data_IF_760400182901
#
_entry.id   IF_760400182901
#
_cell.length_a   1.000
_cell.length_b   1.000
_cell.length_c   1.000
_cell.angle_alpha   90.00
_cell.angle_beta   90.00
_cell.angle_gamma   90.00
#
_symmetry.space_group_name_H-M   'P 1'
#
loop_
_entity.id
_entity.type
_entity.pdbx_description
1 polymer ?
#
# COMPACT_ATOMS: atom_id res chain seq x y z
N UNK A 1 11.53 55.45 8.73
CA UNK A 1 12.04 54.09 9.08
C UNK A 1 10.45 53.25 8.86
N UNK A 2 11.31 51.93 8.80
CA UNK A 2 10.53 50.86 7.65
C UNK A 2 10.94 51.43 6.49
N UNK A 3 11.99 50.56 5.63
CA UNK A 3 12.07 50.69 4.67
C UNK A 3 11.46 49.03 3.66
N UNK A 4 10.50 49.16 2.83
CA UNK A 4 10.26 48.22 1.86
C UNK A 4 11.07 46.95 1.37
N UNK A 5 11.47 45.97 1.97
CA UNK A 5 11.92 44.61 1.58
C UNK A 5 10.10 43.39 1.58
N UNK A 6 9.30 44.01 0.53
CA UNK A 6 8.45 42.53 -0.05
C UNK A 6 8.13 42.20 -1.46
N UNK A 7 9.57 42.92 -2.67
CA UNK A 7 9.25 42.41 -3.82
C UNK A 7 10.24 42.17 -4.29
N UNK A 8 10.51 40.88 -3.89
CA UNK A 8 11.46 39.88 -4.97
C UNK A 8 11.38 38.32 -4.61
N UNK A 9 10.17 37.60 -4.65
CA UNK A 9 10.28 36.03 -4.46
C UNK A 9 9.08 35.66 -4.63
N UNK A 10 8.48 36.08 -5.86
CA UNK A 10 7.20 35.83 -7.02
C UNK A 10 8.15 35.14 -8.19
N UNK A 11 9.27 35.17 -8.63
CA UNK A 11 9.66 34.88 -10.19
C UNK A 11 10.71 33.68 -10.39
N UNK A 12 10.88 33.16 -9.06
CA UNK A 12 11.91 31.67 -9.47
C UNK A 12 11.27 30.91 -9.52
N UNK A 13 11.62 29.98 -10.85
CA UNK A 13 10.81 28.87 -11.38
C UNK A 13 12.04 27.43 -11.18
N UNK A 14 12.24 27.68 -9.86
CA UNK A 14 12.90 26.55 -8.79
C UNK A 14 13.04 27.13 -7.65
N UNK A 15 12.99 25.90 -6.76
CA UNK A 15 12.86 26.46 -5.13
C UNK A 15 14.20 25.80 -4.79
N UNK A 16 14.84 25.71 -3.67
CA UNK A 16 16.14 25.54 -2.68
C UNK A 16 15.83 24.36 -2.26
N UNK A 17 15.98 23.10 -2.14
CA UNK A 17 15.41 22.03 -1.52
C UNK A 17 16.89 21.93 -0.17
N UNK A 18 18.04 22.30 -0.99
CA UNK A 18 19.41 22.31 -0.01
C UNK A 18 20.41 22.88 -0.16
N UNK A 19 20.98 24.14 0.72
CA UNK A 19 22.36 24.96 0.11
C UNK A 19 23.37 24.55 1.36
N UNK A 20 24.58 23.85 0.85
CA UNK A 20 25.59 24.10 1.68
C UNK A 20 26.58 25.28 1.28
N UNK A 21 26.73 26.22 2.18
CA UNK A 21 27.97 27.13 2.56
C UNK A 21 29.60 26.88 2.74
N UNK A 22 30.04 26.52 1.32
CA UNK A 22 31.74 26.67 2.03
C UNK A 22 32.06 28.05 1.75
N UNK A 23 33.73 28.13 2.40
CA UNK A 23 33.89 29.44 2.40
C UNK A 23 34.11 30.35 1.24
N UNK A 24 33.72 29.71 -0.02
CA UNK A 24 34.16 30.22 -1.07
C UNK A 24 32.79 30.25 -2.02
N UNK A 25 31.61 29.07 -1.64
CA UNK A 25 31.11 28.99 -2.96
C UNK A 25 29.60 28.24 -1.63
N UNK A 26 28.62 28.35 -2.64
CA UNK A 26 27.49 27.69 -2.05
C UNK A 26 27.06 26.70 -2.95
N UNK A 27 26.74 25.41 -2.89
CA UNK A 27 26.27 24.41 -3.29
C UNK A 27 24.40 24.01 -2.95
N UNK A 28 24.00 24.69 -4.07
CA UNK A 28 22.38 24.72 -3.98
C UNK A 28 21.65 23.25 -4.75
N UNK A 29 21.05 22.64 -3.83
CA UNK A 29 20.45 21.30 -4.87
C UNK A 29 19.12 22.35 -5.02
N UNK A 30 18.60 22.34 -6.11
CA UNK A 30 17.64 23.26 -6.79
C UNK A 30 16.50 22.51 -7.14
N UNK A 31 15.23 22.49 -6.92
CA UNK A 31 13.79 21.46 -7.24
C UNK A 31 12.87 22.73 -7.82
N UNK A 32 11.87 21.87 -8.46
CA UNK A 32 11.06 23.14 -9.12
C UNK A 32 9.73 23.12 -7.53
N UNK A 33 9.39 22.17 -6.78
CA UNK A 33 8.32 21.79 -5.82
C UNK A 33 8.76 21.40 -4.58
N UNK A 34 10.22 21.14 -4.40
CA UNK A 34 10.45 20.65 -2.91
C UNK A 34 10.26 19.14 -2.34
N UNK A 35 10.18 18.10 -3.41
CA UNK A 35 10.36 16.64 -3.84
C UNK A 35 11.81 16.32 -3.32
N UNK A 36 12.12 16.46 -2.07
CA UNK A 36 13.58 16.09 -1.93
C UNK A 36 13.61 16.81 -0.43
N UNK A 37 13.96 15.37 0.12
CA UNK A 37 14.18 14.76 1.61
C UNK A 37 15.63 14.71 1.84
N UNK A 38 16.66 15.45 2.56
CA UNK A 38 18.06 15.15 2.83
C UNK A 38 18.09 14.27 4.06
N UNK A 39 19.00 13.09 3.69
CA UNK A 39 18.94 12.66 5.08
C UNK A 39 20.51 12.58 5.87
N UNK A 40 20.85 12.89 7.11
CA UNK A 40 22.61 12.96 7.03
C UNK A 40 22.35 11.85 8.13
N UNK A 41 23.75 11.20 8.00
CA UNK A 41 24.54 10.33 8.80
C UNK A 41 26.24 10.01 8.63
N UNK A 42 26.17 9.69 10.05
CA UNK A 42 27.66 10.34 10.58
C UNK A 42 28.79 9.65 9.57
N UNK A 43 27.86 8.21 9.18
CA UNK A 43 29.21 6.70 8.97
C UNK A 43 28.21 6.16 7.89
N UNK A 44 28.53 5.33 6.73
CA UNK A 44 27.94 4.63 6.24
C UNK A 44 27.14 2.99 6.69
N UNK A 45 27.49 3.14 8.55
CA UNK A 45 27.15 2.08 9.02
C UNK A 45 26.15 2.56 9.62
N UNK A 46 25.40 3.50 9.91
CA UNK A 46 24.59 4.20 10.22
C UNK A 46 23.36 4.11 8.76
N UNK A 47 23.46 3.74 7.73
CA UNK A 47 22.60 3.84 7.30
C UNK A 47 21.91 2.30 7.19
N UNK A 48 20.16 2.92 7.36
CA UNK A 48 19.41 1.62 7.76
C UNK A 48 19.20 1.01 6.74
N UNK A 49 19.36 -0.21 6.28
CA UNK A 49 19.27 -0.70 5.20
C UNK A 49 17.82 -1.26 5.05
N UNK A 50 16.93 -0.90 4.35
CA UNK A 50 15.77 -1.90 4.41
C UNK A 50 15.45 -2.80 3.92
N UNK A 51 14.86 -3.89 4.06
CA UNK A 51 14.88 -5.17 3.08
C UNK A 51 14.51 -5.16 1.65
N UNK A 52 14.58 -5.61 0.74
CA UNK A 52 14.30 -5.65 -0.48
C UNK A 52 13.11 -6.28 -0.58
N UNK A 53 11.80 -5.48 -0.61
CA UNK A 53 10.65 -6.35 -0.98
C UNK A 53 10.53 -7.79 -1.70
N UNK A 54 11.01 -7.77 -3.20
CA UNK A 54 11.01 -8.65 -3.64
C UNK A 54 12.08 -9.97 -3.46
N UNK A 55 13.99 -9.45 -2.66
CA UNK A 55 14.48 -10.07 -2.93
C UNK A 55 14.95 -10.79 -1.34
N UNK A 56 14.19 -9.94 -0.36
CA UNK A 56 14.36 -10.68 0.94
C UNK A 56 13.24 -9.97 2.00
N UNK A 57 11.98 -10.65 0.72
CA UNK A 57 10.43 -11.10 1.22
C UNK A 57 10.26 -11.33 2.89
N UNK A 58 11.21 -12.51 3.19
CA UNK A 58 11.12 -12.79 4.29
C UNK A 58 11.40 -11.55 5.48
N UNK A 59 12.75 -11.26 5.31
CA UNK A 59 12.94 -10.07 6.02
C UNK A 59 11.76 -8.83 6.22
N UNK A 60 11.44 -8.69 4.70
CA UNK A 60 10.16 -7.88 5.05
C UNK A 60 8.78 -7.69 5.46
N UNK A 61 8.44 -9.31 5.46
CA UNK A 61 7.62 -9.94 6.43
C UNK A 61 7.69 -9.38 7.67
N UNK A 62 9.11 -9.74 8.38
CA UNK A 62 9.40 -9.70 9.73
C UNK A 62 9.43 -7.91 10.12
N UNK A 63 10.02 -7.02 9.02
CA UNK A 63 9.64 -5.64 9.37
C UNK A 63 8.57 -5.14 9.27
N UNK A 64 7.65 -5.62 8.49
CA UNK A 64 5.75 -5.13 8.55
C UNK A 64 5.85 -5.34 9.86
N UNK A 65 5.73 -6.47 10.43
CA UNK A 65 5.61 -6.85 12.09
C UNK A 65 5.99 -6.01 13.29
N UNK A 66 7.27 -5.88 13.04
CA UNK A 66 7.81 -4.96 14.30
C UNK A 66 6.85 -3.62 14.28
N UNK A 67 6.73 -3.00 12.28
CA UNK A 67 5.93 -2.03 12.32
C UNK A 67 4.64 -1.61 13.20
N UNK A 68 3.71 -2.95 12.61
CA UNK A 68 2.56 -2.71 13.22
C UNK A 68 2.39 -2.95 14.46
N UNK A 69 3.35 -3.67 15.26
CA UNK A 69 3.91 -3.80 16.65
C UNK A 69 3.91 -2.40 17.62
N UNK A 70 5.14 -1.79 16.61
CA UNK A 70 5.80 -0.22 17.17
C UNK A 70 4.66 0.93 17.30
N UNK A 71 3.73 0.60 16.00
CA UNK A 71 2.52 1.72 15.63
C UNK A 71 1.58 1.49 16.31
N UNK A 72 1.25 0.08 17.39
CA UNK A 72 0.27 -0.18 18.41
C UNK A 72 -1.08 -0.51 17.88
N UNK A 73 -0.90 -0.87 16.37
CA UNK A 73 -2.97 -0.95 16.33
C UNK A 73 -2.87 -2.16 16.55
N UNK A 74 -2.23 -3.19 16.96
CA UNK A 74 -2.93 -4.76 18.18
C UNK A 74 -3.62 -3.83 19.27
N UNK A 75 -3.07 -3.11 19.87
CA UNK A 75 -3.98 -2.57 21.19
C UNK A 75 -5.15 -2.05 21.30
N UNK A 76 -5.97 -2.69 21.76
CA UNK A 76 -7.35 -2.45 22.01
C UNK A 76 -7.46 -1.00 22.72
N UNK A 77 -6.73 -0.92 23.76
CA UNK A 77 -6.94 0.38 24.24
C UNK A 77 -6.80 1.53 23.35
N UNK A 78 -5.85 1.50 22.54
CA UNK A 78 -5.68 2.67 21.97
C UNK A 78 -6.96 2.94 20.54
N UNK A 79 -7.47 2.20 20.39
CA UNK A 79 -8.47 2.25 18.72
C UNK A 79 -9.36 3.28 19.25
N UNK A 80 -9.71 3.70 20.59
CA UNK A 80 -10.85 4.78 20.39
C UNK A 80 -10.41 6.22 19.92
N UNK A 81 -9.44 6.32 19.78
CA UNK A 81 -8.29 7.42 19.84
C UNK A 81 -7.90 7.68 18.79
N UNK A 82 -7.43 6.62 17.70
CA UNK A 82 -6.94 6.70 16.47
C UNK A 82 -7.91 6.94 15.40
N UNK A 83 -7.69 8.56 15.24
CA UNK A 83 -8.89 8.47 13.51
C UNK A 83 -7.98 8.94 12.05
N UNK A 84 -6.52 8.70 12.35
CA UNK A 84 -5.47 8.51 10.96
C UNK A 84 -6.01 7.68 10.08
N UNK A 85 -6.13 7.83 9.04
CA UNK A 85 -6.57 7.18 7.69
C UNK A 85 -4.99 5.72 7.17
N UNK A 86 -5.43 4.87 7.26
CA UNK A 86 -4.55 3.95 7.04
C UNK A 86 -3.43 3.93 6.06
N UNK A 87 -4.20 5.03 4.90
CA UNK A 87 -3.61 5.31 3.55
C UNK A 87 -2.00 6.67 3.91
N UNK A 88 -2.34 7.15 4.74
CA UNK A 88 -1.87 8.31 5.61
C UNK A 88 -0.68 7.25 6.55
N UNK A 89 -0.89 6.02 7.16
CA UNK A 89 -0.14 5.21 8.28
C UNK A 89 0.65 4.78 7.25
N UNK A 90 0.25 4.04 5.83
CA UNK A 90 1.17 3.04 4.89
C UNK A 90 2.06 3.93 3.93
N UNK A 91 1.71 5.50 3.83
CA UNK A 91 2.78 6.25 3.22
C UNK A 91 4.12 6.35 4.16
N UNK A 92 3.56 6.84 5.48
CA UNK A 92 4.78 7.60 6.91
C UNK A 92 5.10 6.08 6.87
N UNK A 93 5.16 4.75 6.23
CA UNK A 93 5.62 3.59 7.07
C UNK A 93 7.38 3.27 6.32
N UNK A 94 7.89 3.18 7.30
CA UNK A 94 9.33 3.27 6.84
C UNK A 94 10.02 1.87 6.36
N UNK A 95 8.75 0.76 6.65
CA UNK A 95 9.50 -0.48 5.84
C UNK A 95 8.83 -0.67 4.80
N UNK A 96 7.57 0.29 4.11
CA UNK A 96 7.52 0.38 2.64
C UNK A 96 8.01 1.87 2.53
N UNK A 97 9.15 1.29 2.26
CA UNK A 97 10.35 2.71 1.45
C UNK A 97 9.79 2.65 0.23
N UNK A 98 9.81 3.95 -0.42
CA UNK A 98 8.88 4.80 -1.64
C UNK A 98 7.63 4.38 -1.92
N UNK A 99 6.91 4.12 -0.89
CA UNK A 99 5.13 4.28 -0.62
C UNK A 99 4.92 6.24 -0.86
N UNK A 100 5.35 6.66 -1.66
CA UNK A 100 5.07 8.50 -1.80
C UNK A 100 3.20 7.74 -2.12
N UNK A 101 3.06 9.37 -2.60
CA UNK A 101 1.26 9.11 -2.16
C UNK A 101 0.78 8.14 -4.00
N UNK A 102 1.56 8.12 -4.25
CA UNK A 102 0.66 7.95 -6.01
C UNK A 102 1.01 5.97 -5.78
N UNK A 103 1.86 5.44 -5.24
CA UNK A 103 2.22 4.61 -4.72
C UNK A 103 1.36 3.86 -3.67
N UNK A 104 1.15 4.51 -2.78
CA UNK A 104 -0.10 4.84 -1.84
C UNK A 104 -1.27 4.14 -2.46
N UNK A 105 -1.68 5.10 -3.43
CA UNK A 105 -2.93 4.73 -4.02
C UNK A 105 -2.93 3.52 -4.86
N UNK A 106 -2.02 3.21 -5.33
CA UNK A 106 -1.95 2.45 -6.48
C UNK A 106 -1.65 0.75 -5.46
N UNK A 107 -1.67 0.73 -3.90
CA UNK A 107 -1.69 -0.36 -3.31
C UNK A 107 -2.91 -0.47 -2.90
N UNK A 108 -3.61 0.36 -2.19
CA UNK A 108 -5.03 0.46 -1.86
C UNK A 108 -5.81 -0.05 -3.06
N UNK A 109 -5.61 0.63 -4.78
CA UNK A 109 -6.47 -0.21 -5.31
C UNK A 109 -6.68 -1.32 -5.30
N UNK A 110 -5.29 -1.85 -5.64
CA UNK A 110 -4.36 -3.48 -5.90
C UNK A 110 -5.15 -4.26 -4.83
N UNK A 111 -5.36 -4.00 -3.29
CA UNK A 111 -5.23 -4.06 -2.03
C UNK A 111 -7.74 -4.09 -2.04
N UNK A 112 -7.92 -3.58 -3.22
CA UNK A 112 -9.08 -3.65 -2.66
C UNK A 112 -9.67 -2.72 -1.30
N UNK A 113 -8.97 -2.01 -1.01
CA UNK A 113 -9.45 -1.70 0.19
C UNK A 113 -9.59 0.23 0.30
N UNK A 114 -10.44 0.76 0.72
CA UNK A 114 -10.96 2.34 0.54
C UNK A 114 -9.87 3.23 1.45
N UNK A 115 -9.23 3.33 0.78
CA UNK A 115 -8.53 4.69 1.60
C UNK A 115 -8.86 5.77 2.85
N UNK A 116 -10.08 5.44 2.69
CA UNK A 116 -10.87 6.55 4.05
C UNK A 116 -11.03 5.27 5.13
N UNK A 117 -10.82 4.36 5.36
CA UNK A 117 -10.36 3.78 6.47
C UNK A 117 -9.54 4.02 7.36
N UNK A 118 -9.91 3.75 8.62
CA UNK A 118 -8.81 4.43 9.75
C UNK A 118 -7.62 3.01 9.70
N UNK A 119 -6.26 3.21 10.23
CA UNK A 119 -5.46 2.65 10.44
C UNK A 119 -5.57 1.32 10.80
N UNK A 120 -6.28 1.29 12.20
CA UNK A 120 -6.61 0.01 13.14
C UNK A 120 -7.74 -0.50 12.36
N UNK A 121 -8.32 -0.17 11.71
CA UNK A 121 -9.68 -0.93 10.70
C UNK A 121 -8.95 -1.78 9.49
N UNK A 122 -8.27 -1.38 8.98
CA UNK A 122 -6.72 -1.84 8.35
C UNK A 122 -5.78 -2.95 9.06
N UNK A 123 -4.75 -2.14 9.79
CA UNK A 123 -3.48 -2.68 10.41
C UNK A 123 -3.93 -3.86 11.71
N UNK A 124 -5.59 -3.57 11.74
CA UNK A 124 -5.63 -4.78 12.87
C UNK A 124 -6.36 -5.83 12.66
N UNK A 125 -6.54 -5.86 11.16
CA UNK A 125 -7.16 -6.76 10.43
C UNK A 125 -6.30 -7.72 9.61
N UNK A 126 -6.52 -9.25 9.83
CA UNK A 126 -4.95 -9.93 8.99
C UNK A 126 -5.40 -9.99 7.38
N UNK A 127 -7.08 -9.90 7.19
CA UNK A 127 -6.99 -10.16 5.49
C UNK A 127 -6.76 -8.62 4.72
N UNK A 128 -6.63 -7.53 5.15
CA UNK A 128 -6.58 -6.44 5.12
C UNK A 128 -5.03 -5.90 5.16
N UNK A 129 -4.30 -6.50 6.04
CA UNK A 129 -3.35 -6.75 5.80
C UNK A 129 -2.10 -7.38 5.03
N UNK A 130 -3.24 -8.70 4.92
CA UNK A 130 -2.03 -9.22 3.86
C UNK A 130 -2.19 -9.12 2.59
N UNK A 131 -3.70 -8.32 1.94
CA UNK A 131 -4.06 -7.90 1.21
C UNK A 131 -2.87 -6.47 0.75
N UNK A 132 -2.80 -5.74 1.38
CA UNK A 132 -1.70 -5.04 1.28
C UNK A 132 -0.32 -4.50 1.11
N UNK A 133 -0.01 -6.20 1.95
CA UNK A 133 1.55 -6.39 1.66
C UNK A 133 1.51 -7.11 0.07
N UNK A 134 0.53 -8.16 -0.14
CA UNK A 134 0.27 -8.26 -1.47
C UNK A 134 0.43 -7.36 -2.49
N UNK A 135 -0.32 -6.32 -2.59
CA UNK A 135 -0.83 -5.25 -3.33
C UNK A 135 1.22 -4.65 -3.72
N UNK A 136 1.55 -4.49 -2.17
CA UNK A 136 2.93 -3.89 -2.78
C UNK A 136 3.97 -4.83 -3.07
N UNK A 137 3.82 -5.66 -2.89
CA UNK A 137 5.22 -6.77 -3.15
C UNK A 137 4.73 -6.67 -5.01
N UNK A 138 3.56 -6.47 -4.88
CA UNK A 138 3.01 -7.07 -6.43
C UNK A 138 3.88 -5.50 -7.54
N UNK A 139 3.67 -4.43 -6.99
CA UNK A 139 3.49 -3.40 -7.26
C UNK A 139 5.34 -3.48 -7.73
N UNK A 140 5.85 -3.62 -6.35
CA UNK A 140 7.82 -3.56 -6.52
C UNK A 140 8.14 -4.67 -7.35
N UNK A 141 7.56 -5.86 -7.44
CA UNK A 141 8.24 -7.23 -8.22
C UNK A 141 7.62 -6.58 -10.22
N UNK A 142 6.68 -5.96 -10.57
CA UNK A 142 6.23 -5.40 -11.30
C UNK A 142 7.54 -4.00 -12.05
N UNK A 143 7.42 -3.46 -11.09
CA UNK A 143 8.46 -2.50 -11.49
C UNK A 143 10.09 -2.79 -11.71
N UNK A 144 10.67 -4.31 -10.48
CA UNK A 144 11.82 -4.64 -10.92
C UNK A 144 11.67 -5.78 -12.57
N UNK A 145 10.42 -6.58 -12.79
CA UNK A 145 10.63 -7.23 -13.89
C UNK A 145 10.42 -7.04 -14.94
N UNK A 146 9.61 -5.69 -15.36
CA UNK A 146 8.66 -5.13 -16.18
C UNK A 146 10.28 -4.45 -16.63
N UNK A 147 10.64 -4.94 -18.40
CA UNK A 147 11.44 -4.01 -18.41
C UNK A 147 11.11 -2.53 -19.05
N UNK A 148 10.09 -2.48 -19.49
CA UNK A 148 9.20 -0.83 -19.73
C UNK A 148 9.23 0.12 -18.23
N UNK A 149 8.64 -0.14 -17.79
CA UNK A 149 8.93 0.99 -15.98
C UNK A 149 10.16 1.01 -15.75
N UNK A 150 11.11 -0.09 -15.52
CA UNK A 150 12.09 -0.15 -15.24
C UNK A 150 13.36 0.74 -16.06
N UNK A 151 13.06 0.56 -17.29
CA UNK A 151 13.72 1.29 -18.46
C UNK A 151 13.36 2.55 -18.94
N UNK A 152 12.11 2.98 -18.56
CA UNK A 152 11.86 4.21 -18.22
C UNK A 152 12.63 5.38 -17.45
N UNK A 153 12.23 4.27 -16.17
CA UNK A 153 13.08 5.19 -14.90
C UNK A 153 14.64 5.54 -14.95
N UNK A 154 15.40 4.20 -15.58
CA UNK A 154 16.89 4.40 -15.46
C UNK A 154 16.77 5.42 -16.54
N UNK A 155 16.27 5.60 -17.66
CA UNK A 155 16.17 6.83 -18.91
C UNK A 155 16.41 8.17 -17.97
N UNK A 156 15.89 8.29 -17.19
CA UNK A 156 15.47 9.43 -16.30
C UNK A 156 16.17 9.48 -15.58
N UNK A 157 17.17 8.54 -15.05
CA UNK A 157 18.12 8.82 -14.04
C UNK A 157 19.84 9.31 -14.61
N UNK A 158 19.95 10.35 -14.03
CA UNK A 158 21.46 10.97 -14.59
C UNK A 158 22.36 11.20 -13.35
N UNK A 159 23.29 9.72 -13.25
CA UNK A 159 24.29 9.43 -12.05
C UNK A 159 23.10 8.76 -10.46
N UNK A 160 22.77 9.98 -9.85
CA UNK A 160 22.18 10.20 -8.57
C UNK A 160 20.69 10.83 -8.46
N UNK A 161 20.47 11.59 -9.91
CA UNK A 161 19.82 12.60 -9.85
C UNK A 161 18.52 11.84 -10.69
N UNK A 162 17.71 11.79 -10.47
CA UNK A 162 16.09 12.30 -11.46
C UNK A 162 15.36 13.52 -12.12
N UNK A 163 15.89 13.05 -13.14
CA UNK A 163 15.31 14.30 -14.02
C UNK A 163 14.89 14.03 -15.32
N UNK A 164 13.71 13.50 -14.99
CA UNK A 164 12.41 13.50 -16.13
C UNK A 164 12.17 13.87 -17.09
N UNK A 165 11.89 14.02 -18.62
CA UNK A 165 11.20 14.61 -19.25
C UNK A 165 9.95 14.90 -18.85
N UNK A 166 8.98 16.22 -19.70
CA UNK A 166 7.26 15.80 -19.67
C UNK A 166 7.23 14.59 -20.02
N UNK A 167 7.57 13.91 -21.64
CA UNK A 167 7.15 12.91 -22.03
C UNK A 167 7.37 11.51 -21.33
N UNK A 168 8.86 11.21 -20.66
CA UNK A 168 9.12 10.54 -19.54
C UNK A 168 7.35 10.06 -18.66
N UNK A 169 7.49 11.84 -18.24
CA UNK A 169 6.22 11.50 -17.18
C UNK A 169 5.17 11.24 -17.79
N UNK A 170 4.63 11.46 -18.78
CA UNK A 170 3.40 10.88 -19.38
C UNK A 170 3.31 9.68 -19.69
N UNK A 171 4.31 9.02 -20.10
CA UNK A 171 4.92 7.24 -20.36
C UNK A 171 4.52 6.93 -19.03
N UNK A 172 5.40 7.30 -18.17
CA UNK A 172 4.98 6.71 -16.21
C UNK A 172 3.63 6.56 -15.92
N UNK A 173 2.54 7.68 -16.59
CA UNK A 173 1.14 7.71 -16.40
C UNK A 173 0.71 6.08 -16.96
N UNK A 174 1.20 5.77 -17.63
CA UNK A 174 0.54 4.39 -18.38
C UNK A 174 0.91 2.91 -17.35
N UNK A 175 1.75 3.14 -16.29
CA UNK A 175 1.79 1.87 -15.67
C UNK A 175 1.39 2.33 -13.85
N UNK A 176 0.58 3.81 -14.16
CA UNK A 176 -0.09 3.51 -12.43
C UNK A 176 -1.98 3.07 -13.12
N UNK A 177 -2.51 2.79 -12.44
CA UNK A 177 -3.71 1.94 -12.51
C UNK A 177 -4.76 3.17 -12.32
N UNK A 178 -4.96 4.03 -11.41
CA UNK A 178 -5.32 4.75 -10.77
C UNK A 178 -5.32 6.14 -10.44
N UNK A 179 -3.93 6.46 -9.98
CA UNK A 179 -3.20 7.66 -9.48
C UNK A 179 -3.36 8.64 -10.78
N UNK A 180 -4.34 9.79 -10.97
CA UNK A 180 -4.09 10.74 -12.20
C UNK A 180 -5.30 10.34 -13.00
N UNK A 181 -5.72 9.31 -12.73
CA UNK A 181 -7.06 9.08 -13.86
C UNK A 181 -8.41 9.37 -13.51
N UNK A 182 -8.87 9.61 -14.24
CA UNK A 182 -10.74 10.14 -14.29
C UNK A 182 -11.35 8.81 -13.92
N UNK A 183 -10.68 8.04 -15.39
CA UNK A 183 -11.03 6.70 -16.00
C UNK A 183 -10.18 5.70 -15.80
N UNK A 184 -10.82 4.78 -15.16
CA UNK A 184 -9.96 3.14 -14.67
C UNK A 184 -11.00 2.16 -15.01
N UNK A 185 -9.82 1.42 -16.23
CA UNK A 185 -10.87 -0.23 -16.39
C UNK A 185 -10.23 -1.40 -15.24
N UNK A 186 -11.21 -2.02 -15.46
CA UNK A 186 -11.53 -3.37 -13.92
C UNK A 186 -12.11 -4.32 -14.36
N UNK A 187 -11.94 -5.55 -14.20
CA UNK A 187 -12.71 -6.58 -14.16
C UNK A 187 -13.91 -6.78 -14.13
N UNK A 188 -14.63 -7.63 -14.72
CA UNK A 188 -16.71 -7.00 -14.42
C UNK A 188 -16.82 -8.05 -13.29
N UNK A 189 -15.70 -8.53 -12.21
CA UNK A 189 -16.18 -9.28 -10.98
C UNK A 189 -15.46 -7.57 -10.39
N UNK A 190 -14.58 -7.17 -10.03
CA UNK A 190 -14.11 -5.59 -8.92
C UNK A 190 -15.24 -4.31 -9.75
N UNK A 191 -15.80 -4.45 -10.89
CA UNK A 191 -17.09 -3.62 -10.86
C UNK A 191 -18.14 -3.80 -10.11
N UNK A 192 -18.65 -5.14 -10.38
CA UNK A 192 -19.96 -5.42 -9.75
C UNK A 192 -19.43 -5.66 -7.79
N UNK A 193 -18.61 -5.70 -7.50
CA UNK A 193 -17.90 -5.54 -6.06
C UNK A 193 -18.01 -4.08 -5.71
N UNK A 194 -17.44 -3.23 -6.32
CA UNK A 194 -17.50 -1.70 -6.59
C UNK A 194 -18.95 -0.84 -6.69
N UNK A 195 -19.76 -1.71 -7.62
CA UNK A 195 -21.31 -1.22 -7.56
C UNK A 195 -22.03 -1.53 -6.43
N UNK A 196 -21.36 -2.49 -5.86
CA UNK A 196 -22.27 -3.40 -4.09
C UNK A 196 -21.90 -2.28 -3.17
N UNK A 197 -20.67 -2.06 -3.07
CA UNK A 197 -20.15 -1.77 -2.00
C UNK A 197 -20.70 0.19 -2.05
N UNK A 198 -20.75 1.12 -3.19
CA UNK A 198 -21.43 1.90 -3.67
C UNK A 198 -23.16 2.70 -3.02
N UNK A 199 -23.64 1.25 -3.44
CA UNK A 199 -25.04 0.86 -3.37
C UNK A 199 -25.03 0.87 -1.72
N UNK A 200 -24.50 0.06 -1.20
CA UNK A 200 -24.15 -0.58 -0.08
C UNK A 200 -24.11 0.58 0.98
N UNK A 201 -23.33 1.58 0.78
CA UNK A 201 -22.85 3.06 1.35
C UNK A 201 -23.85 3.77 1.00
N UNK A 202 -24.57 4.34 0.00
CA UNK A 202 -25.40 5.30 0.02
C UNK A 202 -26.43 4.66 0.23
N UNK A 203 -26.93 3.32 0.85
CA UNK A 203 -28.11 2.82 1.72
C UNK A 203 -28.06 3.42 3.34
N UNK A 204 -26.86 2.58 3.72
CA UNK A 204 -26.50 3.27 5.23
C UNK A 204 -26.00 4.99 4.87
N UNK A 205 -26.43 5.42 3.78
CA UNK A 205 -25.66 7.15 4.61
C UNK A 205 -26.91 7.72 4.92
N UNK A 206 -28.06 7.03 4.32
CA UNK A 206 -29.46 7.30 4.56
C UNK A 206 -29.85 6.92 5.76
N UNK A 207 -29.70 6.49 6.86
CA UNK A 207 -29.93 5.65 7.99
C UNK A 207 -29.88 6.85 9.14
N UNK A 208 -31.20 6.39 9.57
CA UNK A 208 -31.48 7.50 11.06
C UNK A 208 -30.67 7.04 12.13
N UNK A 209 -29.86 6.07 11.90
CA UNK A 209 -29.12 5.06 13.04
C UNK A 209 -27.48 5.30 12.55
N UNK A 210 -26.89 5.24 13.45
CA UNK A 210 -25.15 5.33 13.83
C UNK A 210 -24.89 3.86 13.31
N UNK A 211 -24.01 3.31 12.19
CA UNK A 211 -23.70 1.96 11.61
C UNK A 211 -21.96 2.05 11.84
N UNK A 212 -21.59 0.65 12.23
CA UNK A 212 -20.71 0.21 12.26
C UNK A 212 -19.83 -0.99 11.15
N UNK A 213 -19.09 -1.52 10.50
CA UNK A 213 -19.02 -2.25 9.51
C UNK A 213 -19.08 -3.71 10.31
N UNK A 214 -18.77 -3.84 11.92
CA UNK A 214 -18.42 -4.63 12.65
C UNK A 214 -20.21 -4.70 13.52
N UNK A 215 -20.92 -3.73 13.57
CA UNK A 215 -22.41 -3.82 14.50
C UNK A 215 -23.54 -3.72 13.36
N UNK A 216 -23.42 -4.00 12.21
CA UNK A 216 -24.45 -3.93 10.68
C UNK A 216 -25.09 -5.27 10.23
N UNK A 217 -26.04 -5.43 10.28
CA UNK A 217 -26.93 -7.26 10.11
C UNK A 217 -26.77 -6.63 8.31
N UNK A 218 -26.15 -5.77 7.70
CA UNK A 218 -25.70 -5.70 6.39
C UNK A 218 -23.96 -5.67 6.42
N UNK A 219 -23.94 -6.62 5.29
CA UNK A 219 -22.38 -6.72 5.23
C UNK A 219 -22.26 -5.62 4.08
N UNK A 220 -20.83 -5.21 4.70
CA UNK A 220 -20.13 -4.21 3.65
C UNK A 220 -19.39 -5.05 3.00
N UNK A 221 -18.33 -5.30 2.22
CA UNK A 221 -17.76 -6.09 1.56
C UNK A 221 -16.82 -5.32 0.83
N UNK A 222 -15.54 -5.31 0.96
CA UNK A 222 -14.23 -4.82 -0.21
C UNK A 222 -14.32 -5.32 -1.57
N UNK A 223 -13.71 -4.13 -2.35
CA UNK A 223 -13.76 -4.55 -3.88
C UNK A 223 -12.57 -4.97 -4.50
N UNK A 224 -11.76 -6.24 -3.87
CA UNK A 224 -10.84 -7.05 -3.93
C UNK A 224 -10.61 -7.82 -4.87
N UNK A 225 -9.72 -8.03 -6.03
CA UNK A 225 -10.00 -8.20 -7.34
C UNK A 225 -8.24 -9.00 -7.50
N UNK A 226 -7.87 -10.66 -7.13
CA UNK A 226 -7.31 -11.21 -6.73
C UNK A 226 -6.21 -10.97 -8.01
N UNK A 227 -6.77 -10.86 -9.18
CA UNK A 227 -5.64 -10.69 -10.69
C UNK A 227 -4.70 -9.33 -10.18
N UNK A 228 -5.25 -8.00 -9.53
CA UNK A 228 -4.71 -7.09 -9.43
C UNK A 228 -3.29 -7.25 -8.51
N UNK A 229 -3.21 -8.86 -7.42
CA UNK A 229 -1.94 -9.18 -6.74
C UNK A 229 -1.50 -10.22 -6.76
N UNK A 230 -1.52 -11.05 -8.09
CA UNK A 230 -1.10 -11.97 -8.42
C UNK A 230 0.23 -12.81 -8.26
N UNK A 231 1.18 -12.01 -8.91
CA UNK A 231 2.55 -12.56 -8.16
C UNK A 231 2.80 -12.49 -6.85
N UNK A 232 2.37 -11.65 -5.99
CA UNK A 232 2.10 -12.00 -4.55
C UNK A 232 1.21 -13.59 -4.45
N UNK A 233 0.59 -13.56 -4.85
CA UNK A 233 -0.27 -14.96 -4.23
C UNK A 233 0.11 -16.49 -5.26
N UNK A 234 1.12 -16.12 -5.62
CA UNK A 234 1.74 -17.51 -7.25
C UNK A 234 3.02 -17.48 -6.28
N UNK A 235 3.56 -16.43 -4.95
CA UNK A 235 4.54 -16.65 -4.12
C UNK A 235 4.71 -18.59 -3.79
N UNK A 236 5.90 -19.28 -4.37
CA UNK A 236 5.85 -20.25 -3.50
C UNK A 236 6.05 -20.76 -2.07
N UNK A 237 6.80 -19.50 -1.59
CA UNK A 237 6.92 -19.23 -0.05
C UNK A 237 6.79 -18.09 0.39
N UNK A 238 6.21 -17.90 1.52
CA UNK A 238 5.60 -16.64 1.99
C UNK A 238 4.40 -16.02 1.81
N UNK A 239 3.36 -16.67 0.54
CA UNK A 239 2.15 -16.28 0.70
C UNK A 239 0.88 -15.95 1.13
N UNK A 240 0.39 -15.14 1.60
CA UNK A 240 -0.72 -15.12 2.48
C UNK A 240 -1.93 -15.06 1.74
N UNK A 241 -2.14 -15.91 0.74
CA UNK A 241 -3.55 -16.38 0.25
C UNK A 241 -4.56 -16.62 1.46
N UNK A 242 -3.97 -17.59 2.65
CA UNK A 242 -4.92 -18.33 3.53
C UNK A 242 -5.50 -17.19 4.73
N UNK A 243 -4.59 -16.00 4.21
CA UNK A 243 -4.65 -14.51 5.46
C UNK A 243 -5.85 -13.61 4.54
N UNK A 244 -5.37 -13.84 3.30
CA UNK A 244 -6.11 -12.85 2.43
C UNK A 244 -8.03 -13.09 2.48
N UNK A 245 -7.67 -14.45 2.01
CA UNK A 245 -9.27 -15.41 1.54
C UNK A 245 -9.96 -15.95 2.94
N UNK A 246 -9.38 -16.33 3.92
CA UNK A 246 -9.23 -17.39 4.87
C UNK A 246 -8.95 -18.77 4.61
N UNK A 247 -9.02 -19.62 5.44
CA UNK A 247 -8.62 -20.97 5.00
C UNK A 247 -9.42 -21.82 4.38
N UNK A 248 -10.96 -21.55 4.38
CA UNK A 248 -11.86 -22.14 3.92
C UNK A 248 -11.53 -21.87 1.98
N UNK A 249 -11.87 -20.60 1.69
CA UNK A 249 -11.66 -19.81 0.68
C UNK A 249 -10.59 -20.25 -0.61
N UNK A 250 -9.34 -20.04 0.67
CA UNK A 250 -8.00 -20.56 -0.41
C UNK A 250 -7.97 -22.13 -0.41
N UNK A 251 -8.36 -22.85 0.58
CA UNK A 251 -8.56 -23.84 0.21
C UNK A 251 -9.50 -24.66 -1.38
N UNK A 252 -10.53 -24.12 -1.08
CA UNK A 252 -11.71 -24.47 -2.59
C UNK A 252 -11.13 -23.46 -4.04
N UNK A 253 -10.23 -22.85 -3.83
CA UNK A 253 -8.84 -22.47 -5.11
C UNK A 253 -8.09 -23.78 -5.49
N UNK A 254 -8.04 -25.04 -4.30
CA UNK A 254 -7.27 -26.45 -4.50
C UNK A 254 -5.62 -25.84 -4.11
N UNK A 255 -5.91 -24.44 -2.83
CA UNK A 255 -4.48 -24.30 -2.49
C UNK A 255 -4.15 -24.77 -1.00
N UNK A 256 -2.96 -25.23 -0.86
CA UNK A 256 -2.60 -25.73 0.46
C UNK A 256 -2.38 -24.60 1.77
N UNK A 257 -2.78 -24.66 2.93
CA UNK A 257 -2.23 -23.82 3.85
C UNK A 257 -1.00 -23.81 4.45
N UNK A 258 0.51 -22.85 4.49
CA UNK A 258 1.08 -22.90 4.69
C UNK A 258 1.57 -24.00 6.39
N UNK A 259 2.13 -25.23 6.38
CA UNK A 259 2.47 -25.36 7.43
C UNK A 259 3.42 -24.63 8.26
N UNK A 260 4.28 -23.88 7.64
CA UNK A 260 5.21 -23.02 8.75
C UNK A 260 4.96 -21.96 8.51
N UNK A 261 4.46 -21.20 9.30
CA UNK A 261 3.49 -19.78 9.71
C UNK A 261 4.46 -18.93 9.31
N UNK A 262 4.09 -18.10 8.21
CA UNK A 262 4.64 -16.58 7.80
C UNK A 262 4.47 -15.89 9.33
N UNK A 263 5.43 -14.70 9.43
CA UNK A 263 5.45 -13.98 10.46
C UNK A 263 4.31 -12.87 10.68
N UNK A 264 3.74 -12.81 9.72
CA UNK A 264 2.36 -12.15 10.10
C UNK A 264 1.50 -12.98 10.48
N UNK A 265 0.80 -14.05 9.87
CA UNK A 265 0.28 -15.42 10.48
C UNK A 265 0.83 -14.92 12.10
N UNK A 266 1.80 -15.31 12.26
CA UNK A 266 1.91 -15.60 13.94
C UNK A 266 1.68 -14.79 14.36
N UNK A 267 2.07 -13.41 14.20
CA UNK A 267 1.69 -11.73 14.61
C UNK A 267 -0.06 -11.76 15.03
N UNK A 268 -0.79 -12.49 14.60
CA UNK A 268 -1.90 -12.69 14.93
C UNK A 268 -2.59 -13.36 15.64
N UNK A 269 -2.08 -14.52 15.85
CA UNK A 269 -2.21 -15.88 16.56
C UNK A 269 -2.00 -15.16 17.86
N UNK A 270 -0.67 -14.87 18.19
CA UNK A 270 0.20 -14.08 19.32
C UNK A 270 -0.90 -13.48 19.91
N UNK A 271 -1.88 -12.33 19.43
CA UNK A 271 -2.57 -11.46 19.45
C UNK A 271 -4.12 -11.68 19.70
N UNK A 272 -4.26 -13.06 20.00
CA UNK A 272 -5.30 -13.93 20.03
C UNK A 272 -6.54 -13.55 19.04
N UNK A 273 -5.35 -13.19 18.01
CA UNK A 273 -6.98 -12.51 16.74
C UNK A 273 -7.46 -13.34 15.71
N UNK A 274 -6.41 -14.32 15.65
CA UNK A 274 -6.59 -15.83 14.56
C UNK A 274 -6.66 -16.78 15.90
N UNK A 275 -7.95 -17.70 16.37
CA UNK A 275 -7.96 -18.96 17.04
C UNK A 275 -7.72 -19.99 16.53
N UNK A 276 -6.97 -21.27 16.80
CA UNK A 276 -6.69 -22.61 16.25
C UNK A 276 -7.53 -23.82 17.11
N UNK A 277 -8.56 -24.93 16.31
CA UNK A 277 -7.59 -25.43 15.15
C UNK A 277 -8.14 -25.26 14.63
N UNK A 278 -9.60 -24.44 14.05
CA UNK A 278 -10.33 -23.93 12.50
C UNK A 278 -9.97 -22.07 12.45
N UNK A 279 -9.23 -21.38 11.99
CA UNK A 279 -9.22 -20.31 11.70
C UNK A 279 -10.50 -19.58 11.00
N UNK A 280 -12.24 -20.17 11.48
CA UNK A 280 -13.05 -20.52 11.38
C UNK A 280 -13.73 -18.82 10.78
N UNK A 281 -13.60 -18.23 11.13
CA UNK A 281 -14.33 -16.55 11.16
C UNK A 281 -13.18 -15.87 10.98
N UNK A 282 -12.20 -15.67 10.35
CA UNK A 282 -11.34 -14.63 10.15
C UNK A 282 -11.91 -13.39 9.08
N UNK A 283 -12.43 -12.20 9.58
CA UNK A 283 -13.21 -11.11 8.98
C UNK A 283 -12.80 -11.06 7.92
N UNK A 284 -12.90 -10.89 6.43
CA UNK A 284 -11.90 -10.51 5.05
C UNK A 284 -12.32 -10.03 5.04
N UNK A 285 -13.74 -9.75 5.26
CA UNK A 285 -14.37 -8.41 4.43
C UNK A 285 -14.61 -8.68 3.26
N UNK A 286 -14.20 -9.81 2.54
CA UNK A 286 -14.89 -10.40 1.16
C UNK A 286 -15.83 -11.26 0.74
N UNK A 287 -16.61 -10.94 -0.66
CA UNK A 287 -18.05 -11.74 -0.65
C UNK A 287 -17.12 -12.98 -1.69
N UNK A 288 -17.42 -13.97 -0.90
CA UNK A 288 -17.01 -15.18 -1.02
C UNK A 288 -17.99 -15.70 -2.01
N UNK A 289 -18.96 -15.30 -2.45
CA UNK A 289 -19.83 -16.02 -3.54
C UNK A 289 -19.24 -15.65 -4.74
N UNK A 290 -18.80 -14.16 -4.92
CA UNK A 290 -18.06 -13.63 -6.06
C UNK A 290 -16.48 -14.04 -6.82
N UNK A 291 -16.20 -14.99 -5.80
CA UNK A 291 -14.78 -15.79 -6.23
C UNK A 291 -15.55 -17.05 -6.51
N UNK A 292 -15.79 -17.34 -7.42
CA UNK A 292 -15.81 -19.24 -7.95
C UNK A 292 -14.16 -19.22 -8.15
N UNK A 293 -13.36 -18.65 -9.28
CA UNK A 293 -11.80 -19.07 -9.00
C UNK A 293 -10.65 -18.04 -8.41
N UNK A 294 -9.59 -18.45 -8.13
CA UNK A 294 -8.79 -17.49 -8.04
C UNK A 294 -8.33 -16.84 -8.98
N UNK A 295 -8.13 -16.81 -10.41
CA UNK A 295 -7.66 -15.55 -11.12
C UNK A 295 -8.87 -16.10 -12.26
N UNK A 296 -8.78 -15.07 -13.31
CA UNK A 296 -9.32 -15.20 -14.64
C UNK A 296 -8.46 -16.10 -15.18
N UNK A 297 -9.36 -17.15 -15.84
CA UNK A 297 -8.58 -18.34 -16.84
C UNK A 297 -8.49 -17.12 -18.49
N UNK A 298 -6.87 -17.64 -18.88
CA UNK A 298 -6.98 -17.00 -20.09
C UNK A 298 -7.57 -17.37 -21.44
N UNK A 299 -8.65 -17.06 -22.08
CA UNK A 299 -9.20 -17.71 -22.91
C UNK A 299 -8.20 -18.41 -23.79
N UNK A 300 -8.31 -19.43 -23.79
CA UNK A 300 -7.18 -20.18 -25.24
C UNK A 300 -7.12 -19.71 -26.53
#
# INVERSE_FOLDING_TARGET
MAGHYNECLQDRSFKVGLALEFDTHVLAFLTKDLLFQPYWKSSVDEVEWLPNVVRDYSLFLKAMVNWIVLEGFLNKSWHSNRTQLAISAFHDCKVAHGAGVYTSSEVFKSAGISPLLTDVEVFANPSHVARIICAFYTLVYQAYHESGIKSLVLSAMHGTVFASTQLQQQNYYHYLNIYGKERVTCTMCEAALVDYFVDTINKLAVQPYKWSRDATNVPLFDFFEPENVRPALLLKEGNLGHLVFGDMLWSSFGKVIPVKLDPITQLFIEHGIICDPTRALLPTYLCDAEYSALFIDSPE
#
